data_IF_851696624527
#
_entry.id   IF_851696624527
#
_cell.length_a   1.000
_cell.length_b   1.000
_cell.length_c   1.000
_cell.angle_alpha   90.00
_cell.angle_beta   90.00
_cell.angle_gamma   90.00
#
_symmetry.space_group_name_H-M   'P 1'
#
loop_
_entity.id
_entity.type
_entity.pdbx_description
1 polymer ?
#
# COMPACT_ATOMS: atom_id res chain seq x y z
N UNK A 1 -41.94 -19.30 27.89
CA UNK A 1 -41.07 -20.17 26.90
C UNK A 1 -40.57 -19.21 26.31
N UNK A 2 -38.77 -19.47 25.84
CA UNK A 2 -38.24 -18.09 25.07
C UNK A 2 -38.06 -18.69 23.59
N UNK A 3 -38.06 -17.79 22.34
CA UNK A 3 -38.33 -17.85 21.16
C UNK A 3 -37.02 -17.88 20.69
N UNK A 4 -36.76 -18.96 19.59
CA UNK A 4 -35.16 -19.20 18.93
C UNK A 4 -35.76 -18.24 17.71
N UNK A 5 -35.43 -17.05 17.35
CA UNK A 5 -34.95 -16.53 16.68
C UNK A 5 -33.49 -16.77 15.87
N UNK A 6 -33.43 -17.33 14.50
CA UNK A 6 -32.76 -18.15 13.74
C UNK A 6 -31.86 -17.24 12.90
N UNK A 7 -30.83 -16.08 13.76
CA UNK A 7 -30.35 -15.00 12.39
C UNK A 7 -29.77 -15.77 11.50
N UNK A 8 -30.13 -15.83 10.60
CA UNK A 8 -29.61 -16.36 9.09
C UNK A 8 -28.81 -14.46 9.18
N UNK A 9 -27.33 -14.95 8.92
CA UNK A 9 -26.07 -14.13 8.75
C UNK A 9 -25.95 -14.55 7.35
N UNK A 10 -26.48 -13.59 6.50
CA UNK A 10 -25.49 -13.13 4.74
C UNK A 10 -24.42 -13.84 4.95
N UNK A 11 -24.62 -15.12 3.98
CA UNK A 11 -23.42 -15.65 2.86
C UNK A 11 -23.32 -14.63 2.02
N UNK A 12 -23.24 -13.97 1.94
CA UNK A 12 -22.75 -12.43 0.85
C UNK A 12 -21.61 -11.53 1.35
N UNK A 13 -21.36 -11.84 3.08
CA UNK A 13 -20.14 -10.77 3.29
C UNK A 13 -19.19 -11.67 2.93
N UNK A 14 -19.25 -12.88 3.80
CA UNK A 14 -18.16 -14.27 3.16
C UNK A 14 -17.44 -13.87 1.84
N UNK A 15 -17.94 -13.95 1.03
CA UNK A 15 -17.90 -13.93 -0.91
C UNK A 15 -17.16 -12.67 -0.76
N UNK A 16 -17.33 -11.68 -0.69
CA UNK A 16 -16.27 -10.57 -0.48
C UNK A 16 -15.18 -10.60 -0.23
N UNK A 17 -14.92 -10.94 1.26
CA UNK A 17 -13.75 -11.32 1.99
C UNK A 17 -12.43 -12.03 0.95
N UNK A 18 -13.32 -12.94 0.34
CA UNK A 18 -12.41 -14.23 -0.21
C UNK A 18 -11.68 -13.34 -1.37
N UNK A 19 -12.66 -12.70 -2.22
CA UNK A 19 -12.43 -12.14 -3.26
C UNK A 19 -11.00 -10.96 -3.85
N UNK A 20 -10.72 -10.21 -2.51
CA UNK A 20 -9.69 -9.13 -2.12
C UNK A 20 -8.52 -9.68 -2.13
N UNK A 21 -8.30 -11.52 -1.81
CA UNK A 21 -6.66 -11.87 -1.53
C UNK A 21 -6.93 -12.53 -2.61
N UNK A 22 -7.17 -12.23 -3.60
CA UNK A 22 -7.04 -12.73 -5.05
C UNK A 22 -6.12 -11.65 -5.93
N UNK A 23 -6.79 -10.53 -5.58
CA UNK A 23 -6.52 -9.21 -6.83
C UNK A 23 -4.69 -8.52 -5.77
N UNK A 24 -4.64 -8.75 -4.61
CA UNK A 24 -3.12 -8.19 -4.14
C UNK A 24 -1.72 -9.10 -4.54
N UNK A 25 -2.48 -10.72 -4.76
CA UNK A 25 -1.17 -11.35 -5.14
C UNK A 25 -0.72 -11.31 -6.60
N UNK A 26 -2.29 -10.59 -7.24
CA UNK A 26 -1.67 -10.52 -8.64
C UNK A 26 -0.67 -8.58 -8.81
N UNK A 27 -0.66 -8.27 -8.11
CA UNK A 27 -0.04 -6.82 -7.95
C UNK A 27 1.21 -7.25 -7.90
N UNK A 28 1.49 -8.19 -6.48
CA UNK A 28 2.94 -8.54 -6.21
C UNK A 28 3.74 -9.53 -7.68
N UNK A 29 2.22 -10.31 -8.08
CA UNK A 29 3.41 -11.12 -9.40
C UNK A 29 3.97 -10.77 -10.78
N UNK A 30 2.71 -9.29 -10.39
CA UNK A 30 3.34 -8.15 -11.61
C UNK A 30 4.66 -7.24 -11.68
N UNK A 31 4.52 -6.85 -9.99
CA UNK A 31 5.33 -6.14 -9.69
C UNK A 31 6.89 -7.01 -9.85
N UNK A 32 7.16 -8.33 -9.33
CA UNK A 32 8.00 -8.96 -9.70
C UNK A 32 8.52 -9.78 -11.25
N UNK A 33 7.03 -10.02 -11.87
CA UNK A 33 7.48 -9.87 -13.32
C UNK A 33 7.91 -8.65 -14.14
N UNK A 34 7.58 -7.16 -13.71
CA UNK A 34 8.12 -6.39 -14.41
C UNK A 34 9.60 -5.75 -13.86
N UNK A 35 9.66 -6.26 -12.36
CA UNK A 35 11.04 -6.11 -12.31
C UNK A 35 12.18 -7.33 -13.01
N UNK A 36 11.77 -8.58 -13.31
CA UNK A 36 12.33 -9.63 -13.74
C UNK A 36 12.71 -9.46 -15.26
N UNK A 37 11.50 -8.36 -15.64
CA UNK A 37 12.10 -8.21 -16.81
C UNK A 37 12.59 -7.43 -17.20
N UNK A 38 12.55 -5.77 -16.50
CA UNK A 38 14.18 -5.04 -16.00
C UNK A 38 14.93 -5.17 -15.84
N UNK A 39 15.35 -6.55 -15.10
CA UNK A 39 16.74 -7.44 -14.66
C UNK A 39 17.01 -8.16 -16.17
N UNK A 40 16.03 -8.65 -17.07
CA UNK A 40 16.47 -9.49 -17.98
C UNK A 40 16.88 -8.62 -18.74
N UNK A 41 16.29 -7.22 -19.33
CA UNK A 41 16.13 -5.98 -20.25
C UNK A 41 17.64 -5.24 -19.85
N UNK A 42 18.06 -4.95 -18.36
CA UNK A 42 19.68 -4.84 -18.19
C UNK A 42 20.67 -5.66 -18.23
N UNK A 43 20.86 -6.86 -17.90
CA UNK A 43 21.10 -7.79 -18.17
C UNK A 43 21.62 -7.88 -19.54
N UNK A 44 20.64 -8.25 -20.80
CA UNK A 44 20.68 -8.21 -21.99
C UNK A 44 21.55 -6.29 -22.16
N UNK A 45 21.20 -5.84 -22.34
CA UNK A 45 21.85 -4.46 -22.62
C UNK A 45 23.67 -4.24 -22.03
N UNK A 46 23.62 -4.69 -21.10
CA UNK A 46 25.20 -4.84 -20.03
C UNK A 46 25.92 -6.60 -20.80
N UNK A 47 25.70 -7.30 -21.21
CA UNK A 47 25.75 -8.09 -21.88
C UNK A 47 26.28 -7.97 -23.42
N UNK A 48 25.15 -7.51 -24.13
CA UNK A 48 25.04 -7.46 -25.79
C UNK A 48 26.24 -6.14 -25.86
N UNK A 49 25.63 -4.33 -25.18
CA UNK A 49 26.45 -3.81 -25.46
C UNK A 49 27.79 -3.72 -25.74
N UNK A 50 28.93 -4.10 -24.63
CA UNK A 50 29.91 -4.06 -24.94
C UNK A 50 30.33 -4.86 -26.28
N UNK A 51 29.83 -5.78 -26.82
CA UNK A 51 29.93 -6.86 -27.99
C UNK A 51 29.71 -6.57 -29.27
N UNK A 52 28.73 -5.24 -28.88
CA UNK A 52 28.17 -4.56 -30.60
C UNK A 52 29.05 -4.34 -31.68
N UNK A 53 30.42 -3.27 -30.49
CA UNK A 53 31.41 -2.87 -31.20
C UNK A 53 32.83 -3.62 -31.73
N UNK A 54 33.01 -4.75 -31.54
CA UNK A 54 33.50 -5.85 -32.13
C UNK A 54 32.85 -6.55 -32.97
N UNK A 55 31.28 -6.64 -32.94
CA UNK A 55 30.59 -7.47 -33.45
C UNK A 55 30.61 -6.66 -35.41
N UNK A 56 29.73 -5.56 -35.00
CA UNK A 56 30.11 -4.82 -36.09
C UNK A 56 31.32 -4.55 -36.80
N UNK A 57 32.68 -4.42 -36.17
CA UNK A 57 34.33 -4.50 -37.11
C UNK A 57 34.23 -5.51 -37.99
N UNK A 58 33.93 -6.94 -37.19
CA UNK A 58 34.30 -8.37 -37.86
C UNK A 58 33.55 -8.49 -38.81
N UNK A 59 31.88 -8.06 -38.95
CA UNK A 59 31.05 -8.47 -39.99
C UNK A 59 30.55 -6.94 -40.83
N UNK A 60 31.18 -5.72 -40.71
CA UNK A 60 30.84 -4.58 -41.39
C UNK A 60 31.79 -4.77 -42.63
N UNK A 61 33.07 -5.73 -42.66
CA UNK A 61 34.47 -5.07 -43.57
C UNK A 61 35.70 -4.23 -43.92
N UNK A 62 35.70 -4.14 -42.66
CA UNK A 62 37.31 -4.02 -42.14
C UNK A 62 38.45 -4.51 -42.72
N UNK A 63 39.49 -4.24 -42.67
CA UNK A 63 41.17 -4.88 -42.84
C UNK A 63 40.99 -6.27 -41.90
N UNK A 64 41.69 -6.98 -42.75
CA UNK A 64 42.35 -7.67 -42.08
C UNK A 64 42.92 -7.52 -40.54
N UNK A 65 43.80 -6.90 -40.26
CA UNK A 65 44.14 -6.12 -39.21
C UNK A 65 42.88 -5.66 -38.17
N UNK A 66 41.84 -5.08 -38.39
CA UNK A 66 41.29 -4.71 -37.52
C UNK A 66 39.97 -5.72 -37.20
N UNK A 67 39.73 -6.62 -38.13
CA UNK A 67 38.90 -7.72 -38.12
C UNK A 67 39.69 -8.54 -37.01
N UNK A 68 40.89 -8.85 -37.39
CA UNK A 68 41.89 -9.52 -36.25
C UNK A 68 41.58 -8.97 -34.55
N UNK A 69 42.04 -7.38 -34.35
CA UNK A 69 42.01 -6.94 -33.08
C UNK A 69 40.15 -7.31 -32.65
N UNK A 70 39.16 -6.77 -33.25
CA UNK A 70 38.04 -6.86 -32.84
C UNK A 70 37.82 -8.42 -32.85
N UNK A 71 38.53 -9.48 -32.78
CA UNK A 71 38.47 -11.03 -32.87
C UNK A 71 39.23 -11.55 -31.42
N UNK A 72 40.20 -10.82 -31.31
CA UNK A 72 41.27 -10.80 -29.76
C UNK A 72 40.33 -10.01 -28.64
N UNK A 73 39.69 -9.09 -29.05
CA UNK A 73 39.03 -8.43 -28.11
C UNK A 73 37.64 -8.94 -27.89
N UNK A 74 37.03 -9.51 -28.51
CA UNK A 74 35.55 -10.48 -28.02
C UNK A 74 35.98 -11.83 -27.43
N UNK A 75 36.90 -11.79 -27.61
CA UNK A 75 37.48 -13.51 -26.72
C UNK A 75 37.51 -13.17 -25.74
N UNK A 76 38.29 -11.90 -24.96
CA UNK A 76 38.97 -11.56 -23.60
C UNK A 76 37.42 -10.84 -23.08
N UNK A 77 36.12 -10.31 -23.77
CA UNK A 77 35.59 -9.88 -23.18
C UNK A 77 34.51 -11.35 -23.04
N UNK A 78 34.20 -12.35 -24.06
CA UNK A 78 33.93 -13.62 -23.56
C UNK A 78 34.51 -14.45 -22.21
N UNK A 79 35.42 -13.93 -22.58
CA UNK A 79 36.15 -14.92 -21.23
C UNK A 79 35.75 -14.76 -19.95
N UNK A 80 35.70 -13.08 -19.55
CA UNK A 80 35.26 -12.65 -18.16
C UNK A 80 33.85 -12.92 -17.71
N UNK A 81 32.93 -12.43 -19.45
CA UNK A 81 31.54 -12.03 -19.61
C UNK A 81 31.15 -13.53 -19.11
N UNK A 82 31.32 -14.50 -19.65
CA UNK A 82 30.52 -16.03 -19.67
C UNK A 82 30.45 -16.24 -17.96
N UNK A 83 31.01 -15.92 -17.05
CA UNK A 83 30.94 -16.27 -15.52
C UNK A 83 29.82 -15.24 -15.01
N UNK A 84 30.56 -13.70 -15.16
CA UNK A 84 29.56 -12.95 -14.51
C UNK A 84 27.95 -12.96 -15.20
N UNK A 85 28.06 -13.71 -16.11
CA UNK A 85 26.35 -13.83 -16.63
C UNK A 85 25.74 -14.57 -15.76
N UNK A 86 25.42 -15.40 -15.39
CA UNK A 86 24.67 -16.74 -14.55
C UNK A 86 24.90 -15.37 -13.17
N UNK A 87 25.91 -15.07 -12.71
CA UNK A 87 26.37 -14.88 -11.46
C UNK A 87 25.15 -13.61 -11.53
N UNK A 88 25.52 -12.37 -12.21
CA UNK A 88 24.12 -11.29 -12.06
C UNK A 88 22.64 -11.66 -12.18
N UNK A 89 22.44 -12.24 -13.25
CA UNK A 89 21.11 -13.04 -13.38
C UNK A 89 20.59 -13.51 -11.99
N UNK A 90 21.29 -14.33 -11.49
CA UNK A 90 20.79 -15.18 -10.36
C UNK A 90 20.50 -14.51 -8.91
N UNK A 91 21.39 -13.60 -8.89
CA UNK A 91 21.55 -11.96 -8.01
C UNK A 91 20.61 -11.30 -8.20
N UNK A 92 20.56 -10.93 -9.51
CA UNK A 92 19.32 -10.13 -9.78
C UNK A 92 17.18 -10.43 -9.59
N UNK A 93 17.90 -11.90 -10.03
CA UNK A 93 16.22 -12.62 -9.84
C UNK A 93 16.27 -12.65 -8.10
N UNK A 94 17.08 -13.33 -7.25
CA UNK A 94 17.03 -13.19 -5.80
C UNK A 94 16.61 -12.19 -5.40
N UNK A 95 17.45 -10.32 -6.24
CA UNK A 95 17.06 -9.71 -5.42
C UNK A 95 15.76 -9.42 -5.54
N UNK A 96 15.15 -9.73 -6.79
CA UNK A 96 13.85 -9.36 -7.09
C UNK A 96 12.82 -9.78 -6.33
N UNK A 97 13.08 -11.23 -6.38
CA UNK A 97 11.99 -11.91 -5.32
C UNK A 97 12.18 -11.75 -4.15
N UNK A 98 13.07 -11.34 -3.29
CA UNK A 98 13.29 -10.40 -1.87
C UNK A 98 12.85 -9.45 -1.59
N UNK A 99 13.29 -8.73 -2.42
CA UNK A 99 12.36 -7.18 -2.81
C UNK A 99 10.71 -6.84 -3.36
N UNK A 100 9.99 -8.23 -3.69
CA UNK A 100 8.66 -7.97 -4.11
C UNK A 100 8.28 -8.64 -2.61
N UNK A 101 9.05 -9.96 -1.79
CA UNK A 101 8.28 -10.22 -0.89
C UNK A 101 8.41 -9.48 0.49
N UNK A 102 8.93 -8.77 0.45
CA UNK A 102 9.53 -7.20 1.52
C UNK A 102 8.14 -6.03 1.15
N UNK A 103 7.86 -5.53 -0.11
CA UNK A 103 6.96 -4.51 0.04
C UNK A 103 5.53 -5.10 -0.12
N UNK A 104 5.25 -6.58 -0.75
CA UNK A 104 3.69 -7.25 -0.84
C UNK A 104 3.49 -7.10 0.42
N UNK A 105 4.10 -7.66 1.57
CA UNK A 105 3.43 -7.80 3.26
C UNK A 105 2.95 -6.53 3.66
N UNK A 106 3.43 -5.95 3.87
CA UNK A 106 3.07 -4.71 4.40
C UNK A 106 1.84 -3.82 3.45
N UNK A 107 2.17 -3.58 2.33
CA UNK A 107 1.09 -3.28 1.44
C UNK A 107 -0.51 -3.94 1.83
N UNK A 108 -0.20 -5.40 1.72
CA UNK A 108 -1.62 -6.03 1.98
C UNK A 108 -1.94 -5.71 3.68
N UNK A 109 -0.81 -5.79 4.94
CA UNK A 109 -1.67 -4.99 5.71
C UNK A 109 -2.25 -3.56 5.82
N UNK A 110 -1.84 -2.71 5.05
CA UNK A 110 -2.16 -1.27 5.08
C UNK A 110 -3.43 -1.13 3.83
N UNK A 111 -3.66 -2.46 3.33
CA UNK A 111 -5.03 -2.46 2.65
C UNK A 111 -6.18 -2.93 3.68
N UNK A 112 -6.06 -3.99 3.98
CA UNK A 112 -6.73 -4.42 4.99
C UNK A 112 -6.97 -3.06 5.85
N UNK A 113 -5.85 -2.90 7.01
CA UNK A 113 -6.16 -1.75 8.05
C UNK A 113 -7.53 -0.37 7.32
N UNK A 114 -6.71 0.10 5.60
CA UNK A 114 -8.01 0.87 5.11
C UNK A 114 -9.25 0.31 4.76
N UNK A 115 -9.64 -0.79 4.70
CA UNK A 115 -10.70 -1.62 4.82
C UNK A 115 -11.56 -1.71 5.97
N UNK A 116 -11.01 -2.03 6.88
CA UNK A 116 -11.28 -1.63 8.71
C UNK A 116 -11.67 -0.36 9.13
N UNK A 117 -10.70 0.72 8.04
CA UNK A 117 -11.56 1.89 8.41
C UNK A 117 -12.87 2.19 7.62
N UNK A 118 -12.87 1.52 6.37
CA UNK A 118 -14.03 1.92 5.45
C UNK A 118 -14.68 0.89 6.00
N UNK A 119 -14.93 0.31 6.74
CA UNK A 119 -16.31 -0.05 7.45
C UNK A 119 -16.79 0.56 8.73
N UNK A 120 -15.69 1.36 9.33
CA UNK A 120 -16.54 2.29 10.34
C UNK A 120 -15.52 2.07 11.78
N UNK A 121 -14.48 1.00 11.57
CA UNK A 121 -13.99 0.26 12.56
C UNK A 121 -12.74 1.13 12.99
N UNK A 122 -12.71 2.45 13.48
CA UNK A 122 -11.73 3.41 13.86
C UNK A 122 -10.80 2.99 15.01
N UNK A 123 -11.66 1.49 15.38
CA UNK A 123 -10.27 1.29 16.70
C UNK A 123 -8.93 0.50 16.25
N UNK A 124 -9.38 0.14 15.16
CA UNK A 124 -8.32 -0.80 13.99
C UNK A 124 -7.32 0.37 14.14
N UNK A 125 -5.83 -0.55 14.83
CA UNK A 125 -4.80 0.21 14.61
C UNK A 125 -3.54 -0.39 13.50
N UNK A 126 -3.08 -0.15 12.59
CA UNK A 126 -1.87 -0.30 11.85
C UNK A 126 -0.73 -0.90 12.31
N UNK A 127 -0.27 -2.04 12.29
CA UNK A 127 1.07 -1.89 12.67
C UNK A 127 1.85 -3.05 11.40
N UNK A 128 3.18 -2.30 11.23
CA UNK A 128 4.23 -3.29 10.44
C UNK A 128 5.05 -4.04 11.29
N UNK A 129 5.98 -5.09 10.35
CA UNK A 129 7.36 -5.87 11.11
C UNK A 129 7.99 -4.64 11.30
N UNK A 130 9.23 -4.80 11.87
CA UNK A 130 10.34 -3.87 11.85
C UNK A 130 11.17 -4.37 10.77
N UNK A 131 10.61 -5.11 10.09
CA UNK A 131 12.01 -5.44 8.87
C UNK A 131 11.06 -4.86 7.99
N UNK A 132 10.39 -3.80 7.91
CA UNK A 132 9.07 -3.50 6.68
C UNK A 132 9.62 -1.68 6.91
N UNK A 133 9.98 -1.17 8.20
CA UNK A 133 10.76 0.22 8.62
C UNK A 133 9.98 0.69 7.84
N UNK A 134 8.49 0.60 8.29
CA UNK A 134 7.45 1.29 7.68
C UNK A 134 6.87 2.14 9.04
N UNK A 135 7.31 2.13 10.40
CA UNK A 135 6.53 2.36 11.53
C UNK A 135 6.61 4.19 11.80
N UNK A 136 6.89 4.65 11.17
CA UNK A 136 6.15 6.20 10.79
C UNK A 136 5.31 6.21 10.18
N UNK A 137 5.11 5.23 9.24
CA UNK A 137 3.80 6.02 8.61
C UNK A 137 2.58 5.00 9.21
N UNK A 138 2.75 3.82 9.93
CA UNK A 138 1.98 3.23 11.19
C UNK A 138 1.63 4.22 11.83
N UNK A 139 2.54 4.92 12.73
CA UNK A 139 2.40 5.94 13.64
C UNK A 139 1.33 7.41 13.39
N UNK A 140 1.68 7.76 11.75
CA UNK A 140 1.33 8.78 11.59
C UNK A 140 -0.46 8.68 11.17
N UNK A 141 -0.11 7.40 10.42
CA UNK A 141 -1.63 6.48 10.26
C UNK A 141 -2.85 6.61 11.11
N UNK A 142 -2.20 6.31 12.26
CA UNK A 142 -2.74 5.59 13.84
C UNK A 142 -3.30 7.00 14.53
N UNK A 143 -2.29 8.02 14.05
CA UNK A 143 -2.61 9.48 14.92
C UNK A 143 -3.77 10.25 14.32
N UNK A 144 -3.86 10.58 13.03
CA UNK A 144 -4.87 10.46 12.17
C UNK A 144 -6.39 10.09 12.12
N UNK A 145 -6.29 8.58 12.16
CA UNK A 145 -7.21 7.87 12.87
C UNK A 145 -7.82 8.36 14.18
N UNK A 146 -6.69 8.27 15.13
CA UNK A 146 -7.36 8.46 16.52
C UNK A 146 -7.83 9.99 16.39
N UNK A 147 -7.45 10.92 15.84
CA UNK A 147 -8.34 12.61 15.52
C UNK A 147 -9.39 12.01 15.16
N UNK A 148 -9.95 11.12 14.03
CA UNK A 148 -11.41 11.26 13.71
C UNK A 148 -11.92 10.31 14.62
N UNK A 149 -11.03 9.44 15.49
CA UNK A 149 -11.90 8.53 16.60
C UNK A 149 -12.71 9.14 17.63
N UNK A 150 -11.71 10.27 17.85
CA UNK A 150 -12.10 11.33 19.49
C UNK A 150 -12.89 12.44 18.56
N UNK A 151 -13.14 12.59 17.33
CA UNK A 151 -14.12 14.08 17.18
C UNK A 151 -15.19 12.79 16.59
N UNK A 152 -15.32 11.79 16.09
CA UNK A 152 -16.86 11.12 15.99
C UNK A 152 -17.35 10.64 17.47
N UNK A 153 -16.27 10.20 18.96
CA UNK A 153 -16.65 10.23 19.81
C UNK A 153 -17.26 11.38 20.71
N UNK A 154 -16.87 12.62 20.05
CA UNK A 154 -16.92 13.76 20.79
C UNK A 154 -18.71 14.11 20.12
N UNK A 155 -18.77 13.74 18.90
CA UNK A 155 -20.02 13.95 18.26
C UNK A 155 -21.40 13.05 18.94
N UNK A 156 -20.84 11.95 19.20
CA UNK A 156 -21.83 10.95 19.57
C UNK A 156 -22.52 11.51 21.43
N UNK A 157 -21.40 11.91 21.78
CA UNK A 157 -21.49 12.39 23.35
C UNK A 157 -22.28 13.58 23.12
N UNK A 158 -22.04 14.72 22.26
CA UNK A 158 -22.97 15.58 22.11
C UNK A 158 -24.15 15.42 21.27
N UNK A 159 -24.31 14.46 20.91
CA UNK A 159 -25.49 14.20 20.14
C UNK A 159 -26.35 13.55 21.03
N UNK A 160 -25.93 12.89 22.35
CA UNK A 160 -26.94 12.09 22.91
C UNK A 160 -27.17 13.28 24.35
N UNK A 161 -26.30 14.39 24.43
CA UNK A 161 -26.98 15.44 25.52
C UNK A 161 -28.04 16.08 24.95
N UNK A 162 -27.85 16.06 23.73
CA UNK A 162 -28.93 17.13 22.78
C UNK A 162 -30.22 16.40 22.99
N UNK A 163 -30.18 15.12 22.37
CA UNK A 163 -31.28 14.07 22.82
C UNK A 163 -32.07 13.83 24.28
N UNK A 164 -31.10 13.59 24.78
CA UNK A 164 -31.77 13.52 26.67
C UNK A 164 -32.43 15.32 26.93
N UNK A 165 -32.23 15.82 26.67
CA UNK A 165 -32.92 17.40 26.46
C UNK A 165 -33.89 17.50 26.02
N UNK A 166 -33.49 17.03 24.81
CA UNK A 166 -34.91 17.10 24.28
C UNK A 166 -35.82 15.80 24.70
N UNK A 167 -35.91 14.69 24.45
CA UNK A 167 -36.58 13.71 25.50
C UNK A 167 -37.71 14.14 27.07
N UNK A 168 -36.26 14.69 27.52
CA UNK A 168 -37.10 14.98 28.83
C UNK A 168 -37.97 16.30 29.04
N UNK A 169 -38.51 17.19 27.77
CA UNK A 169 -38.81 18.14 27.65
C UNK A 169 -38.29 19.10 28.97
N UNK A 170 -37.50 19.60 28.83
CA UNK A 170 -36.59 20.32 30.04
C UNK A 170 -36.32 21.28 29.74
N UNK A 171 -36.56 21.84 27.63
CA UNK A 171 -36.03 22.95 27.18
C UNK A 171 -36.58 24.01 28.03
N UNK A 172 -37.78 24.41 28.71
CA UNK A 172 -38.31 25.30 29.33
C UNK A 172 -37.01 25.92 30.74
N UNK A 173 -36.06 25.14 31.02
CA UNK A 173 -35.22 25.52 32.17
C UNK A 173 -34.34 26.17 31.29
N UNK A 174 -33.67 27.18 32.31
CA UNK A 174 -32.35 27.90 31.16
C UNK A 174 -30.83 27.29 31.29
N UNK A 175 -30.76 26.31 32.36
CA UNK A 175 -29.96 25.40 32.51
C UNK A 175 -29.75 24.56 31.45
N UNK A 176 -31.03 23.48 31.48
CA UNK A 176 -31.10 22.60 29.72
C UNK A 176 -30.56 23.69 28.81
N UNK A 177 -31.17 24.70 28.39
CA UNK A 177 -31.34 25.12 27.62
C UNK A 177 -29.69 25.85 27.24
N UNK A 178 -28.67 26.13 28.15
CA UNK A 178 -27.64 26.25 28.43
C UNK A 178 -26.52 25.32 28.05
N UNK A 179 -26.85 23.93 28.29
CA UNK A 179 -26.10 22.41 28.08
C UNK A 179 -26.26 22.28 26.82
N UNK A 180 -27.20 22.46 26.33
CA UNK A 180 -27.46 22.35 24.62
C UNK A 180 -26.79 23.09 23.48
N UNK A 181 -27.14 24.18 24.19
CA UNK A 181 -26.02 25.40 23.53
C UNK A 181 -24.79 25.16 23.59
N UNK A 182 -23.47 24.59 24.94
CA UNK A 182 -22.42 24.36 24.92
C UNK A 182 -22.47 23.25 23.97
N UNK A 183 -23.21 22.12 24.36
CA UNK A 183 -23.29 21.02 22.94
C UNK A 183 -23.01 21.32 21.54
N UNK A 184 -23.91 21.92 21.13
CA UNK A 184 -24.08 22.27 19.99
C UNK A 184 -22.68 23.42 19.45
N UNK A 185 -22.15 24.26 20.58
CA UNK A 185 -21.02 25.03 20.08
C UNK A 185 -19.93 23.91 19.95
N UNK A 186 -19.51 22.98 20.91
CA UNK A 186 -18.77 22.10 20.81
C UNK A 186 -18.58 20.92 19.72
N UNK A 187 -19.66 20.84 18.97
CA UNK A 187 -20.07 20.17 17.90
C UNK A 187 -19.80 20.71 16.45
N UNK A 188 -19.71 22.74 16.82
CA UNK A 188 -19.60 23.07 15.61
C UNK A 188 -17.60 22.96 15.33
N UNK A 189 -17.26 23.43 16.80
CA UNK A 189 -15.63 23.25 17.04
C UNK A 189 -15.05 21.70 16.46
N UNK A 190 -15.68 20.65 17.02
CA UNK A 190 -15.36 19.80 16.50
C UNK A 190 -15.01 19.45 15.08
N UNK A 191 -16.55 19.89 14.02
CA UNK A 191 -16.54 19.81 12.57
C UNK A 191 -15.50 21.17 12.04
N UNK A 192 -15.07 22.42 13.19
CA UNK A 192 -14.26 23.11 12.41
C UNK A 192 -12.89 22.68 12.33
N UNK A 193 -12.25 21.45 12.63
CA UNK A 193 -11.41 20.85 12.62
C UNK A 193 -10.93 19.51 11.42
N UNK A 194 -12.26 19.91 10.58
CA UNK A 194 -12.37 19.21 9.40
C UNK A 194 -12.17 19.70 8.08
N UNK A 195 -12.37 19.73 6.87
CA UNK A 195 -12.62 20.24 5.60
C UNK A 195 -13.57 18.96 4.94
N UNK A 196 -14.13 19.78 4.76
CA UNK A 196 -15.31 18.96 3.65
C UNK A 196 -15.76 19.22 2.53
N UNK A 197 -15.78 18.38 2.00
CA UNK A 197 -15.97 19.13 0.11
C UNK A 197 -17.14 19.95 0.08
N UNK A 198 -17.13 21.03 -0.45
CA UNK A 198 -18.28 21.66 -0.69
C UNK A 198 -18.98 20.61 -2.03
N UNK A 199 -20.40 20.70 -1.31
CA UNK A 199 -21.33 19.97 -2.09
C UNK A 199 -21.72 21.32 -3.34
N UNK A 200 -21.41 20.93 -4.69
CA UNK A 200 -21.86 21.41 -5.80
C UNK A 200 -22.87 21.06 -6.19
#
# INVERSE_FOLDING_TARGET
MPTATLTVLSSQEHRKRFFLHRVQRGYAAWVGFMLFLYSTLFFTLAFYGPHLGPMITLYGGGSLAERQAAASEMLLLSETVSVAVPVLFLGAVIFSLVLTRRVAGPLVQLDQSIQEWAKGNLSWRVQFRQSDRLDELASTANQALAKVEQAFGDIHRQTAVIQAALASNQLESPESVQKVQQAAASLEKALGEFSFAQVR
#
